data_IF_056105918015
#
_entry.id   IF_056105918015
#
_cell.length_a   1.000
_cell.length_b   1.000
_cell.length_c   1.000
_cell.angle_alpha   90.00
_cell.angle_beta   90.00
_cell.angle_gamma   90.00
#
_symmetry.space_group_name_H-M   'P 1'
#
loop_
_entity.id
_entity.type
_entity.pdbx_description
1 polymer ?
#
# COMPACT_ATOMS: atom_id res chain seq x y z
N UNK A 1 25.82 -62.37 10.56
CA UNK A 1 24.10 -62.44 10.35
C UNK A 1 24.00 -62.43 12.26
N UNK A 2 23.20 -61.17 12.47
CA UNK A 2 21.74 -61.15 12.69
C UNK A 2 21.28 -62.39 13.40
N UNK A 3 20.43 -61.83 14.80
CA UNK A 3 19.87 -60.94 15.35
C UNK A 3 19.51 -61.37 16.65
N UNK A 4 19.10 -60.25 17.45
CA UNK A 4 18.26 -58.98 17.89
C UNK A 4 18.42 -58.74 19.09
N UNK A 5 18.51 -57.26 19.90
CA UNK A 5 17.98 -57.73 21.09
C UNK A 5 17.46 -56.12 21.22
N UNK A 6 16.18 -56.15 22.33
CA UNK A 6 15.11 -55.55 22.58
C UNK A 6 15.77 -54.20 23.01
N UNK A 7 14.58 -53.48 23.62
CA UNK A 7 14.94 -51.97 24.56
C UNK A 7 14.75 -50.33 23.83
N UNK A 8 13.97 -49.87 23.79
CA UNK A 8 12.67 -49.55 24.66
C UNK A 8 11.79 -48.50 23.81
N UNK A 9 10.44 -49.11 23.79
CA UNK A 9 9.63 -47.97 23.82
C UNK A 9 9.05 -47.63 24.99
N UNK A 10 7.76 -46.58 24.91
CA UNK A 10 6.88 -45.64 26.12
C UNK A 10 8.04 -44.66 26.17
N UNK A 11 7.41 -43.40 25.69
CA UNK A 11 6.96 -42.15 26.44
C UNK A 11 5.27 -41.74 25.76
N UNK A 12 4.57 -42.22 26.95
CA UNK A 12 3.13 -41.52 27.15
C UNK A 12 2.66 -40.31 26.23
N UNK A 13 1.78 -40.22 25.48
CA UNK A 13 0.93 -38.80 25.04
C UNK A 13 -0.63 -38.89 24.92
N UNK A 14 -0.70 -38.77 25.88
CA UNK A 14 -2.24 -38.31 26.51
C UNK A 14 -3.15 -38.65 25.35
N UNK A 15 -4.18 -39.77 25.94
CA UNK A 15 -5.78 -39.54 25.23
C UNK A 15 -6.55 -38.36 26.26
N UNK A 16 -6.12 -37.21 25.13
CA UNK A 16 -7.68 -36.59 25.39
C UNK A 16 -8.38 -36.61 24.27
N UNK A 17 -9.30 -36.86 23.81
CA UNK A 17 -10.68 -36.98 22.76
C UNK A 17 -11.40 -35.50 23.59
N UNK A 18 -11.74 -34.67 23.74
CA UNK A 18 -12.13 -33.68 24.04
C UNK A 18 -13.66 -33.93 23.20
N UNK A 19 -14.80 -34.58 23.43
CA UNK A 19 -16.14 -34.89 22.74
C UNK A 19 -16.31 -32.92 22.63
N UNK A 20 -16.41 -32.94 21.26
CA UNK A 20 -16.98 -31.56 21.09
C UNK A 20 -18.63 -31.95 20.44
N UNK A 21 -19.34 -31.48 21.68
CA UNK A 21 -21.02 -31.58 21.06
C UNK A 21 -21.29 -30.91 20.24
N UNK A 22 -21.97 -30.35 18.60
CA UNK A 22 -22.80 -29.38 18.48
C UNK A 22 -23.71 -28.68 18.92
N UNK A 23 -23.28 -27.83 20.54
CA UNK A 23 -24.05 -26.91 20.92
C UNK A 23 -23.98 -25.41 19.92
N UNK A 24 -25.19 -25.15 20.05
CA UNK A 24 -25.75 -23.68 19.34
C UNK A 24 -25.50 -22.81 20.28
N UNK A 25 -24.13 -22.31 20.80
CA UNK A 25 -23.81 -21.27 21.83
C UNK A 25 -23.14 -20.02 21.02
N UNK A 26 -24.01 -18.83 20.96
CA UNK A 26 -23.47 -17.61 20.83
C UNK A 26 -22.55 -17.08 21.60
N UNK A 27 -21.78 -17.68 22.00
CA UNK A 27 -20.08 -16.79 22.98
C UNK A 27 -19.12 -16.85 21.99
N UNK A 28 -18.23 -15.41 21.77
CA UNK A 28 -17.55 -14.65 21.55
C UNK A 28 -16.35 -16.02 21.27
N UNK A 29 -16.04 -16.52 21.14
CA UNK A 29 -14.18 -17.28 20.87
C UNK A 29 -13.26 -16.65 19.99
N UNK A 30 -12.96 -15.74 20.85
CA UNK A 30 -11.44 -15.19 20.97
C UNK A 30 -10.16 -15.17 21.65
N UNK A 31 -10.69 -15.08 22.90
CA UNK A 31 -9.85 -14.70 24.03
C UNK A 31 -9.39 -15.96 24.34
N UNK A 32 -8.62 -16.76 23.42
CA UNK A 32 -8.44 -18.03 24.16
C UNK A 32 -6.43 -18.00 24.03
N UNK A 33 -5.75 -19.11 24.78
CA UNK A 33 -4.69 -19.42 24.48
C UNK A 33 -3.89 -19.12 23.08
N UNK A 34 -4.79 -19.81 22.41
CA UNK A 34 -4.54 -19.62 20.78
C UNK A 34 -4.93 -18.42 19.97
N UNK A 35 -5.57 -17.36 20.62
CA UNK A 35 -5.68 -16.35 19.87
C UNK A 35 -4.67 -15.68 18.95
N UNK A 36 -4.48 -15.89 17.59
CA UNK A 36 -3.57 -15.67 16.85
C UNK A 36 -2.45 -17.04 16.38
N UNK A 37 -2.73 -18.47 16.90
CA UNK A 37 -2.62 -19.48 16.17
C UNK A 37 -3.50 -19.68 15.21
N UNK A 38 -4.16 -19.43 14.76
CA UNK A 38 -5.53 -19.60 13.63
C UNK A 38 -5.97 -18.12 12.94
N UNK A 39 -5.71 -17.92 12.04
CA UNK A 39 -6.34 -16.54 11.61
C UNK A 39 -8.05 -16.64 11.68
N UNK A 40 -8.06 -15.54 12.01
CA UNK A 40 -9.70 -15.41 12.08
C UNK A 40 -10.47 -15.77 10.96
N UNK A 41 -11.76 -16.22 10.91
CA UNK A 41 -12.42 -16.64 9.47
C UNK A 41 -13.36 -15.69 9.03
N UNK A 42 -13.25 -15.31 7.51
CA UNK A 42 -12.89 -14.37 6.83
C UNK A 42 -14.42 -13.83 7.03
N UNK A 43 -15.55 -14.24 7.10
CA UNK A 43 -16.89 -14.22 7.36
C UNK A 43 -16.97 -13.27 8.66
N UNK A 44 -16.71 -13.79 9.79
CA UNK A 44 -16.26 -12.83 11.10
C UNK A 44 -15.79 -11.48 10.83
N UNK A 45 -14.46 -11.56 10.43
CA UNK A 45 -13.73 -10.36 10.53
C UNK A 45 -14.68 -9.38 9.41
N UNK A 46 -15.19 -9.58 8.40
CA UNK A 46 -16.13 -8.90 7.58
C UNK A 46 -17.05 -8.47 7.94
N UNK A 47 -18.00 -9.38 8.85
CA UNK A 47 -18.98 -9.10 10.02
C UNK A 47 -18.82 -7.74 11.31
N UNK A 48 -17.53 -8.06 11.64
CA UNK A 48 -16.89 -6.68 12.22
C UNK A 48 -16.36 -5.79 12.00
N UNK A 49 -16.08 -5.82 10.50
CA UNK A 49 -16.12 -4.49 9.79
C UNK A 49 -17.33 -3.45 9.69
N UNK A 50 -18.35 -4.01 9.63
CA UNK A 50 -19.60 -3.42 10.31
C UNK A 50 -20.05 -2.97 11.73
N UNK A 51 -19.34 -3.28 12.60
CA UNK A 51 -19.70 -3.03 13.90
C UNK A 51 -20.08 -1.74 14.25
N UNK A 52 -21.77 -1.43 14.48
CA UNK A 52 -21.76 -0.12 14.66
C UNK A 52 -21.35 0.89 16.23
N UNK A 53 -21.17 0.09 16.89
CA UNK A 53 -20.72 0.56 18.21
C UNK A 53 -19.43 1.07 18.24
N UNK A 54 -18.09 0.10 17.48
CA UNK A 54 -17.13 0.03 17.65
C UNK A 54 -15.73 0.35 16.66
N UNK A 55 -15.49 2.01 16.63
CA UNK A 55 -14.40 1.86 15.30
C UNK A 55 -13.46 1.01 15.49
N UNK A 56 -12.53 1.43 16.96
CA UNK A 56 -11.50 0.18 16.84
C UNK A 56 -11.71 -1.24 16.42
N UNK A 57 -12.76 -1.67 15.96
CA UNK A 57 -13.03 -3.17 16.10
C UNK A 57 -13.64 -3.11 13.97
N UNK A 58 -14.31 -1.60 13.83
CA UNK A 58 -14.09 -1.87 11.78
C UNK A 58 -13.00 -1.46 11.52
N UNK A 59 -11.83 -0.50 11.95
CA UNK A 59 -10.67 -0.52 11.29
C UNK A 59 -9.53 -1.44 11.60
N UNK A 60 -9.93 -2.50 12.54
CA UNK A 60 -8.77 -3.59 13.24
C UNK A 60 -9.52 -4.64 11.74
N UNK A 61 -10.48 -4.79 11.47
CA UNK A 61 -11.05 -5.50 10.45
C UNK A 61 -10.73 -5.38 9.38
N UNK A 62 -10.76 -4.40 8.83
CA UNK A 62 -10.76 -4.11 7.66
C UNK A 62 -8.76 -4.11 7.13
N UNK A 63 -8.60 -3.72 8.43
CA UNK A 63 -6.98 -4.08 8.14
C UNK A 63 -6.73 -5.59 8.10
N UNK A 64 -6.95 -6.57 8.46
CA UNK A 64 -6.96 -7.93 8.89
C UNK A 64 -7.59 -8.22 7.31
N UNK A 65 -8.64 -7.73 6.95
CA UNK A 65 -8.80 -8.44 5.82
C UNK A 65 -8.41 -7.76 4.36
N UNK A 66 -7.36 -6.70 4.29
CA UNK A 66 -6.89 -6.05 3.51
C UNK A 66 -5.14 -7.00 3.78
N UNK A 67 -5.12 -7.05 4.42
CA UNK A 67 -3.80 -7.98 4.74
C UNK A 67 -3.53 -9.57 4.21
N UNK A 68 -4.76 -9.95 4.33
CA UNK A 68 -4.94 -11.40 4.25
C UNK A 68 -4.90 -11.93 2.48
N UNK A 69 -4.60 -13.00 1.62
CA UNK A 69 -4.38 -13.57 0.77
C UNK A 69 -5.07 -13.32 -0.54
N UNK A 70 -6.54 -13.09 0.42
CA UNK A 70 -7.02 -13.19 -0.24
C UNK A 70 -8.25 -11.63 -0.12
N UNK A 71 -7.86 -10.60 0.29
CA UNK A 71 -7.89 -9.22 0.69
C UNK A 71 -8.50 -8.51 -0.23
N UNK A 72 -7.91 -8.58 -1.55
CA UNK A 72 -8.26 -8.32 -3.09
C UNK A 72 -9.70 -8.76 -3.64
N UNK A 73 -10.12 -9.76 -3.08
CA UNK A 73 -11.25 -10.25 -3.55
C UNK A 73 -12.55 -9.32 -3.38
N UNK A 74 -13.93 -9.80 -4.51
CA UNK A 74 -14.74 -8.48 -4.91
C UNK A 74 -15.65 -8.15 -3.35
N UNK A 75 -16.38 -9.21 -2.46
CA UNK A 75 -16.83 -8.89 -1.84
C UNK A 75 -15.79 -8.21 -0.37
N UNK A 76 -14.48 -7.97 -0.44
CA UNK A 76 -13.70 -7.16 0.49
C UNK A 76 -13.58 -5.80 0.08
N UNK A 77 -13.74 -5.95 -1.54
CA UNK A 77 -13.27 -4.28 -1.98
C UNK A 77 -14.43 -3.74 -1.70
N UNK A 78 -16.09 -4.24 -2.06
CA UNK A 78 -17.35 -3.38 -1.86
C UNK A 78 -17.17 -3.07 -0.44
N UNK A 79 -16.64 -4.10 0.40
CA UNK A 79 -16.70 -3.46 2.34
C UNK A 79 -15.78 -2.21 2.40
N UNK A 80 -14.57 -1.84 1.35
CA UNK A 80 -13.89 -0.92 1.77
C UNK A 80 -14.59 -0.16 0.96
N UNK A 81 -14.98 0.04 0.19
CA UNK A 81 -15.84 1.34 -1.02
C UNK A 81 -16.97 1.56 0.07
N UNK A 82 -17.56 0.53 0.82
CA UNK A 82 -18.96 1.20 1.80
C UNK A 82 -18.82 1.74 2.85
N UNK A 83 -17.54 1.71 3.35
CA UNK A 83 -16.77 2.32 4.74
C UNK A 83 -15.76 3.43 4.61
N UNK A 84 -15.00 3.69 3.12
CA UNK A 84 -14.53 4.93 2.93
C UNK A 84 -15.08 6.29 3.44
N UNK A 85 -16.64 6.27 3.75
CA UNK A 85 -17.12 7.16 4.42
C UNK A 85 -17.33 7.35 6.05
N UNK A 86 -16.96 6.24 6.85
CA UNK A 86 -16.85 6.49 8.12
C UNK A 86 -16.81 7.11 8.79
N UNK A 87 -17.33 7.42 10.13
CA UNK A 87 -17.45 8.64 10.91
C UNK A 87 -16.23 8.61 11.44
N UNK A 88 -15.19 7.52 11.52
CA UNK A 88 -14.13 7.46 12.25
C UNK A 88 -13.02 7.89 10.94
N UNK A 89 -12.06 8.63 11.65
CA UNK A 89 -11.33 8.80 10.44
C UNK A 89 -10.12 7.63 10.40
N UNK A 90 -9.92 6.65 11.31
CA UNK A 90 -8.50 5.94 11.43
C UNK A 90 -9.21 4.90 10.61
N UNK A 91 -10.71 4.50 10.36
CA UNK A 91 -11.41 3.98 9.81
C UNK A 91 -11.38 3.83 8.44
N UNK A 92 -11.94 5.37 7.57
CA UNK A 92 -11.33 5.75 6.06
C UNK A 92 -10.12 5.60 5.99
N UNK A 93 -9.09 5.88 6.50
CA UNK A 93 -7.70 6.12 6.34
C UNK A 93 -6.95 4.65 6.13
N UNK A 94 -8.07 3.33 7.01
CA UNK A 94 -7.68 2.01 6.81
C UNK A 94 -8.35 1.86 5.04
N UNK A 95 -9.61 2.06 4.63
CA UNK A 95 -10.41 2.00 3.50
C UNK A 95 -9.36 2.07 2.43
N UNK A 96 -8.99 3.30 2.48
CA UNK A 96 -8.05 4.20 1.40
C UNK A 96 -6.66 3.54 1.29
N UNK A 97 -6.11 3.28 2.57
CA UNK A 97 -5.29 1.86 2.00
C UNK A 97 -5.80 0.91 1.47
N UNK A 98 -6.56 0.18 1.87
CA UNK A 98 -7.17 -1.12 0.99
C UNK A 98 -7.61 -0.39 -0.48
N UNK A 99 -7.97 -0.15 -0.47
CA UNK A 99 -8.21 0.36 -1.91
C UNK A 99 -6.89 0.85 -2.97
N UNK A 100 -5.96 1.45 -2.47
CA UNK A 100 -4.60 1.36 -3.32
C UNK A 100 -3.98 0.38 -3.13
N UNK A 101 -4.10 -0.68 -2.50
CA UNK A 101 -3.73 -1.87 -2.23
C UNK A 101 -4.25 -2.90 -3.20
N UNK A 102 -5.53 -3.10 -2.87
CA UNK A 102 -6.16 -4.01 -4.26
C UNK A 102 -7.58 -3.39 -4.81
N UNK A 103 -7.56 -2.13 -5.29
CA UNK A 103 -8.65 -1.43 -5.83
C UNK A 103 -8.44 -1.26 -7.17
N UNK A 104 -9.02 -0.76 -7.74
CA UNK A 104 -9.01 -0.12 -9.35
C UNK A 104 -8.66 1.09 -9.95
N UNK A 105 -8.43 1.47 -10.91
CA UNK A 105 -8.35 2.72 -12.05
C UNK A 105 -9.79 3.17 -11.24
N UNK A 106 -11.07 2.78 -11.50
CA UNK A 106 -11.50 3.29 -11.37
C UNK A 106 -12.65 3.52 -9.78
N UNK A 107 -11.64 3.58 -8.72
CA UNK A 107 -11.74 3.88 -7.71
C UNK A 107 -11.49 5.07 -7.15
N UNK A 108 -10.40 5.59 -8.38
CA UNK A 108 -9.45 6.80 -7.82
C UNK A 108 -10.24 8.10 -7.75
N UNK A 109 -11.95 8.14 -8.75
CA UNK A 109 -12.92 8.89 -8.69
C UNK A 109 -13.38 9.06 -7.19
N UNK A 110 -13.60 7.83 -6.39
CA UNK A 110 -14.09 7.41 -4.60
C UNK A 110 -12.92 8.12 -3.69
N UNK A 111 -11.86 7.88 -4.15
CA UNK A 111 -10.71 8.63 -2.61
C UNK A 111 -10.36 10.21 -3.54
N UNK A 112 -10.69 10.14 -4.76
CA UNK A 112 -10.19 12.27 -4.70
C UNK A 112 -10.91 13.36 -3.52
N UNK A 113 -11.82 12.68 -3.16
CA UNK A 113 -12.64 13.92 -2.19
C UNK A 113 -11.74 13.75 -0.78
N UNK A 114 -11.43 12.57 -0.34
CA UNK A 114 -10.16 12.83 1.22
C UNK A 114 -8.97 12.96 0.30
N UNK A 115 -8.05 13.53 -0.54
CA UNK A 115 -7.66 14.79 -0.48
C UNK A 115 -7.53 15.51 0.24
N UNK A 116 -9.11 16.19 0.63
CA UNK A 116 -9.23 17.52 1.10
C UNK A 116 -10.11 16.83 2.31
N UNK A 117 -9.68 16.30 3.42
CA UNK A 117 -10.76 15.52 4.44
C UNK A 117 -9.70 16.41 5.84
N UNK A 118 -10.31 16.73 6.62
CA UNK A 118 -10.45 17.38 8.22
C UNK A 118 -9.19 16.74 8.66
N UNK A 119 -8.89 15.61 8.02
CA UNK A 119 -7.67 14.66 9.09
C UNK A 119 -6.44 14.71 7.87
N UNK A 120 -5.71 14.81 8.71
CA UNK A 120 -3.94 15.16 7.62
C UNK A 120 -4.07 13.88 7.28
N UNK A 121 -4.02 12.66 8.57
CA UNK A 121 -3.36 10.92 7.85
C UNK A 121 -4.51 10.52 7.07
N UNK A 122 -5.53 11.17 6.93
CA UNK A 122 -6.78 10.40 5.92
C UNK A 122 -6.61 11.15 4.29
N UNK A 123 -5.58 12.40 4.33
CA UNK A 123 -5.64 13.24 3.03
C UNK A 123 -4.00 12.24 2.67
N UNK A 124 -3.55 11.95 3.49
CA UNK A 124 -1.55 11.43 3.51
C UNK A 124 -2.12 9.58 3.16
N UNK A 125 -3.16 9.04 3.39
CA UNK A 125 -3.57 7.66 2.64
C UNK A 125 -3.61 8.13 1.80
N UNK A 126 -5.06 9.10 1.24
CA UNK A 126 -5.62 9.28 -0.25
C UNK A 126 -4.74 9.28 -1.18
N UNK A 127 -3.57 10.32 -0.59
CA UNK A 127 -2.21 10.73 -1.68
C UNK A 127 -1.79 9.22 -2.00
N UNK A 128 -1.11 8.11 -0.88
CA UNK A 128 -0.93 7.48 -1.18
C UNK A 128 -1.59 6.08 -1.76
N UNK A 129 -2.89 5.90 -1.72
CA UNK A 129 -4.10 5.23 -2.55
C UNK A 129 -4.03 6.00 -4.23
N UNK A 130 -3.78 7.16 -3.86
CA UNK A 130 -3.86 7.40 -5.62
C UNK A 130 -2.22 7.03 -6.52
N UNK A 131 -1.07 7.39 -5.58
CA UNK A 131 -0.13 6.58 -5.88
C UNK A 131 0.02 5.17 -6.51
N UNK A 132 -0.88 4.14 -6.17
CA UNK A 132 -1.15 2.76 -6.38
C UNK A 132 -2.13 2.82 -7.66
N UNK A 133 -2.76 3.73 -7.59
CA UNK A 133 -3.82 3.54 -8.81
C UNK A 133 -3.64 4.91 -9.86
N UNK A 134 -3.30 4.69 -11.10
CA UNK A 134 -3.14 5.50 -11.99
C UNK A 134 -4.12 5.99 -12.77
N UNK A 135 -5.18 6.91 -12.84
CA UNK A 135 -6.17 7.83 -13.48
C UNK A 135 -4.99 9.39 -13.60
N UNK A 136 -5.42 9.72 -15.09
CA UNK A 136 -4.96 11.42 -15.31
C UNK A 136 -6.19 12.39 -14.50
N UNK A 137 -7.38 11.72 -13.76
CA UNK A 137 -8.11 12.66 -13.14
C UNK A 137 -7.30 13.04 -11.75
N UNK A 138 -6.17 12.47 -11.16
CA UNK A 138 -5.81 12.92 -10.07
C UNK A 138 -4.65 13.64 -10.32
N UNK A 139 -4.33 13.99 -11.28
CA UNK A 139 -3.47 15.02 -11.29
C UNK A 139 -3.58 16.10 -10.74
N UNK A 140 -4.44 17.10 -11.24
CA UNK A 140 -4.89 18.35 -10.72
C UNK A 140 -5.27 18.25 -9.28
N UNK A 141 -5.83 17.38 -8.51
CA UNK A 141 -6.08 17.29 -7.29
C UNK A 141 -4.98 16.94 -6.05
N UNK A 142 -4.25 16.35 -7.05
CA UNK A 142 -2.79 15.60 -6.12
C UNK A 142 -1.53 16.99 -6.37
N UNK A 143 -1.90 18.09 -7.51
CA UNK A 143 -0.94 19.03 -7.66
C UNK A 143 -1.47 20.14 -6.48
N UNK A 144 -2.75 20.15 -6.62
CA UNK A 144 -3.66 21.43 -5.66
C UNK A 144 -2.54 20.91 -3.77
N UNK A 145 -2.65 19.84 -3.66
CA UNK A 145 -2.55 19.11 -2.17
C UNK A 145 -1.02 19.15 -2.53
N UNK A 146 -0.31 18.88 -2.58
CA UNK A 146 1.63 19.45 -3.66
C UNK A 146 1.85 20.86 -2.59
N UNK A 147 0.99 21.91 -3.36
CA UNK A 147 1.20 23.15 -3.09
C UNK A 147 0.81 23.66 -2.38
N UNK A 148 -0.39 23.23 -1.75
CA UNK A 148 -1.54 23.95 -0.81
C UNK A 148 -1.75 23.76 0.54
N UNK A 149 -1.03 22.03 0.99
CA UNK A 149 -1.37 21.25 1.83
C UNK A 149 -0.61 21.92 2.75
N UNK A 150 -1.15 22.32 4.22
CA UNK A 150 -0.62 22.62 5.35
C UNK A 150 0.44 21.61 5.97
N UNK A 151 -0.14 20.10 5.91
CA UNK A 151 0.69 18.81 6.40
C UNK A 151 1.71 18.38 5.36
N UNK A 152 3.43 18.24 5.65
CA UNK A 152 4.18 17.93 5.03
C UNK A 152 4.18 16.77 4.31
N UNK A 153 3.55 16.10 5.31
CA UNK A 153 3.37 13.99 5.24
C UNK A 153 2.80 13.98 3.85
N UNK A 154 1.59 14.99 3.91
CA UNK A 154 0.46 14.89 2.67
C UNK A 154 1.04 15.40 1.51
N UNK A 155 2.19 16.65 0.87
CA UNK A 155 2.76 17.20 0.31
C UNK A 155 3.71 16.34 -0.54
N UNK A 156 4.73 15.94 0.35
CA UNK A 156 5.70 14.56 0.09
C UNK A 156 4.73 13.47 -0.70
N UNK A 157 3.43 12.82 0.18
CA UNK A 157 3.48 11.93 -0.59
C UNK A 157 1.99 12.61 -1.98
N UNK A 158 2.04 13.13 -2.12
CA UNK A 158 1.64 13.92 -3.12
C UNK A 158 2.40 14.13 -4.76
N UNK A 159 3.60 14.63 -4.27
CA UNK A 159 5.13 14.21 -4.88
C UNK A 159 5.03 13.25 -5.03
N UNK A 160 5.40 12.01 -4.25
CA UNK A 160 5.47 11.09 -5.15
C UNK A 160 4.47 10.35 -5.91
N UNK A 161 3.39 10.50 -5.30
CA UNK A 161 2.07 10.22 -6.07
C UNK A 161 2.00 10.97 -7.61
N UNK A 162 2.66 12.08 -7.93
CA UNK A 162 2.58 12.48 -8.52
C UNK A 162 3.52 12.23 -10.07
N UNK A 163 4.50 11.48 -9.24
CA UNK A 163 6.11 10.47 -10.43
C UNK A 163 5.41 9.59 -11.42
N UNK A 164 4.41 9.49 -11.52
CA UNK A 164 3.67 8.25 -12.52
C UNK A 164 3.23 8.92 -13.19
N UNK A 165 3.15 10.71 -13.82
CA UNK A 165 2.58 11.21 -14.71
C UNK A 165 3.39 11.62 -15.34
N UNK A 166 3.96 11.55 -16.53
CA UNK A 166 4.96 12.58 -17.35
C UNK A 166 4.23 13.21 -17.91
N UNK A 167 3.98 14.93 -17.02
CA UNK A 167 3.04 15.60 -17.35
C UNK A 167 4.40 16.77 -17.69
N UNK A 168 3.70 17.94 -18.82
CA UNK A 168 4.93 19.08 -18.15
C UNK A 168 4.22 19.74 -17.04
N UNK A 169 3.41 20.14 -16.85
CA UNK A 169 2.61 20.55 -15.73
C UNK A 169 3.26 19.92 -14.34
N UNK A 170 3.41 18.40 -14.28
CA UNK A 170 3.87 18.00 -13.23
C UNK A 170 5.00 18.06 -12.88
N UNK A 171 6.01 17.96 -13.96
CA UNK A 171 7.40 18.60 -13.58
C UNK A 171 7.49 20.25 -13.16
N UNK A 172 6.72 21.40 -13.79
CA UNK A 172 6.80 22.22 -13.23
C UNK A 172 6.30 22.51 -11.66
N UNK A 173 5.72 21.89 -11.82
CA UNK A 173 4.92 21.78 -9.71
C UNK A 173 6.29 21.24 -9.44
N UNK A 174 6.60 19.95 -9.43
CA UNK A 174 7.50 19.26 -8.44
C UNK A 174 8.97 20.35 -8.35
N UNK A 175 9.02 21.05 -9.32
CA UNK A 175 10.24 21.88 -9.33
C UNK A 175 9.62 23.09 -8.52
N UNK A 176 8.80 23.50 -8.62
CA UNK A 176 8.20 24.42 -7.73
C UNK A 176 8.50 24.15 -6.00
N UNK A 177 8.33 22.64 -5.80
CA UNK A 177 8.18 21.72 -4.84
C UNK A 177 9.91 21.53 -3.73
N UNK A 178 10.82 21.76 -4.66
CA UNK A 178 12.23 21.67 -4.24
C UNK A 178 12.23 22.90 -3.73
N UNK A 179 11.38 23.84 -3.38
CA UNK A 179 11.66 24.88 -2.57
C UNK A 179 10.87 24.40 -1.44
N UNK A 180 10.03 23.83 -1.34
CA UNK A 180 9.29 23.55 0.02
C UNK A 180 10.36 23.83 1.41
N UNK A 181 9.68 24.06 2.46
CA UNK A 181 10.13 24.37 4.00
C UNK A 181 10.53 23.16 4.47
N UNK A 182 9.90 21.87 4.25
CA UNK A 182 9.94 20.83 4.52
C UNK A 182 11.03 20.06 3.76
N UNK A 183 12.18 18.96 3.80
CA UNK A 183 13.11 18.46 3.11
C UNK A 183 12.74 17.42 2.78
N UNK A 184 11.61 16.64 3.25
CA UNK A 184 10.84 15.34 2.95
C UNK A 184 9.98 15.36 1.63
N UNK A 185 9.33 16.83 1.58
CA UNK A 185 8.87 17.38 0.11
C UNK A 185 10.11 17.87 -0.72
N UNK A 186 10.97 18.42 -0.32
CA UNK A 186 12.37 18.52 -1.50
C UNK A 186 12.53 17.04 -1.89
N UNK A 187 13.19 15.81 -1.04
CA UNK A 187 13.15 14.76 -1.48
C UNK A 187 12.44 13.67 -2.29
N UNK A 188 11.33 14.06 -1.73
CA UNK A 188 10.58 13.30 -2.82
C UNK A 188 10.20 14.15 -4.26
N UNK A 189 9.98 14.72 -4.04
CA UNK A 189 9.90 15.96 -5.50
C UNK A 189 11.15 15.65 -6.32
N UNK A 190 12.44 15.61 -5.94
CA UNK A 190 13.90 15.54 -6.46
C UNK A 190 13.19 13.96 -7.40
N UNK A 191 13.12 13.08 -6.08
CA UNK A 191 12.94 11.61 -6.90
C UNK A 191 11.79 11.81 -7.81
N UNK A 192 10.36 11.97 -7.75
CA UNK A 192 9.53 12.34 -8.90
C UNK A 192 10.62 12.60 -9.89
N UNK A 193 10.81 13.99 -9.94
CA UNK A 193 11.32 14.94 -11.12
C UNK A 193 12.17 13.30 -11.73
N UNK A 194 13.55 13.04 -10.80
CA UNK A 194 14.75 11.65 -11.27
C UNK A 194 13.81 10.64 -12.41
N UNK A 195 12.39 10.10 -11.59
CA UNK A 195 11.69 9.09 -12.39
C UNK A 195 11.50 9.33 -13.48
N UNK A 196 10.89 10.46 -13.65
CA UNK A 196 9.90 11.31 -14.94
C UNK A 196 10.55 11.85 -16.29
N UNK A 197 12.18 11.89 -15.54
CA UNK A 197 12.92 12.49 -16.66
C UNK A 197 13.88 11.30 -17.05
N UNK A 198 14.72 10.66 -15.93
CA UNK A 198 16.00 9.84 -15.93
C UNK A 198 17.53 10.46 -15.32
N UNK A 199 16.90 11.99 -15.13
CA UNK A 199 18.29 12.63 -15.26
C UNK A 199 18.14 13.19 -13.80
N UNK A 200 19.32 13.11 -13.16
CA UNK A 200 20.08 13.90 -12.01
C UNK A 200 20.63 15.14 -11.43
N UNK A 201 19.72 16.21 -11.04
CA UNK A 201 20.15 17.34 -11.01
C UNK A 201 20.51 17.51 -9.63
N UNK A 202 19.50 16.92 -8.68
CA UNK A 202 19.72 16.95 -7.32
C UNK A 202 18.54 18.04 -7.02
N UNK A 203 18.70 18.93 -5.69
CA UNK A 203 17.64 19.71 -5.41
C UNK A 203 17.66 20.89 -6.14
N UNK A 204 18.54 21.11 -6.74
CA UNK A 204 19.13 22.68 -7.77
C UNK A 204 17.80 22.71 -8.65
N UNK A 205 16.52 23.49 -8.50
CA UNK A 205 15.69 23.58 -9.45
C UNK A 205 15.82 24.42 -10.64
N UNK A 206 16.99 25.25 -10.37
CA UNK A 206 17.62 26.28 -11.51
C UNK A 206 18.06 25.33 -12.62
N UNK A 207 18.54 24.57 -12.55
CA UNK A 207 19.46 23.21 -13.00
C UNK A 207 18.34 22.58 -14.15
N UNK A 208 17.19 22.28 -13.13
CA UNK A 208 16.31 21.37 -14.00
C UNK A 208 15.60 22.48 -14.71
N UNK A 209 15.34 23.72 -14.59
CA UNK A 209 14.74 24.30 -15.72
C UNK A 209 15.74 24.64 -16.56
N UNK A 210 17.01 24.87 -16.30
CA UNK A 210 18.07 25.26 -17.65
C UNK A 210 18.53 24.22 -18.51
N UNK A 211 17.99 22.78 -17.66
CA UNK A 211 18.30 21.85 -18.70
C UNK A 211 16.81 21.69 -19.41
N UNK A 212 15.59 21.64 -19.27
CA UNK A 212 14.34 21.57 -19.65
C UNK A 212 14.17 22.72 -20.64
N UNK A 213 14.62 23.72 -20.91
CA UNK A 213 14.77 24.89 -21.98
C UNK A 213 15.34 24.15 -23.06
N UNK A 214 15.93 23.14 -23.04
CA UNK A 214 16.42 22.41 -24.06
C UNK A 214 16.12 20.91 -24.83
N UNK A 215 15.18 20.95 -23.61
CA UNK A 215 14.31 19.59 -24.16
C UNK A 215 12.64 19.71 -23.61
N UNK A 216 12.04 20.51 -24.56
CA UNK A 216 10.47 21.11 -24.65
C UNK A 216 9.93 19.06 -24.98
N UNK A 217 10.40 18.92 -26.23
CA UNK A 217 9.71 17.45 -26.38
C UNK A 217 10.05 16.21 -26.34
N UNK A 218 11.18 16.06 -25.55
CA UNK A 218 11.81 14.90 -24.94
C UNK A 218 11.88 14.66 -23.51
N UNK A 219 11.46 15.78 -22.99
CA UNK A 219 11.33 16.12 -21.35
C UNK A 219 11.36 14.96 -20.34
N UNK A 220 10.70 13.47 -21.30
CA UNK A 220 10.39 12.08 -20.88
C UNK A 220 10.56 10.76 -21.09
N UNK A 221 11.49 11.27 -22.28
CA UNK A 221 12.13 10.09 -23.09
C UNK A 221 13.38 8.69 -22.00
N UNK A 222 13.80 9.83 -21.29
CA UNK A 222 14.76 9.25 -20.09
C UNK A 222 13.69 8.46 -19.47
N UNK A 223 12.74 8.46 -18.77
CA UNK A 223 12.01 8.20 -18.05
C UNK A 223 12.26 6.37 -17.37
N UNK A 224 12.50 7.10 -15.96
CA UNK A 224 12.34 5.08 -15.33
C UNK A 224 11.37 4.21 -15.02
N UNK A 225 11.64 3.05 -14.72
CA UNK A 225 10.21 2.29 -14.64
C UNK A 225 9.52 2.69 -13.52
N UNK A 226 8.91 3.36 -13.02
CA UNK A 226 7.78 3.57 -11.80
C UNK A 226 7.16 3.00 -11.27
N UNK A 227 8.20 2.40 -10.03
CA UNK A 227 7.41 1.43 -9.18
C UNK A 227 7.04 2.42 -7.51
N UNK A 228 6.06 1.67 -7.17
CA UNK A 228 5.40 1.88 -5.88
C UNK A 228 6.40 1.51 -4.98
N UNK A 229 6.82 1.89 -3.71
CA UNK A 229 8.10 1.66 -2.48
C UNK A 229 7.02 0.62 -2.29
N UNK A 230 7.65 -0.60 -1.70
CA UNK A 230 7.23 -1.43 -1.20
C UNK A 230 7.93 -1.68 0.31
N UNK A 231 6.69 -1.77 1.36
CA UNK A 231 7.23 -1.46 2.55
C UNK A 231 7.61 -3.35 2.85
N UNK A 232 8.82 -4.29 2.82
CA UNK A 232 8.88 -5.42 3.18
C UNK A 232 9.12 -5.36 5.24
N UNK A 233 8.19 -5.89 5.54
CA UNK A 233 8.38 -5.70 7.18
C UNK A 233 9.31 -6.67 7.70
N UNK A 234 9.94 -6.84 8.67
CA UNK A 234 10.55 -7.48 9.12
C UNK A 234 10.54 -8.90 9.51
N UNK A 235 11.49 -10.03 9.55
CA UNK A 235 10.76 -11.15 9.27
C UNK A 235 10.46 -11.79 11.29
N UNK A 236 9.37 -11.86 11.13
CA UNK A 236 8.80 -12.80 12.67
C UNK A 236 9.63 -13.54 13.22
N UNK A 237 9.29 -13.41 14.54
CA UNK A 237 10.28 -14.83 15.14
C UNK A 237 10.45 -16.15 14.78
N UNK A 238 9.07 -16.10 14.19
CA UNK A 238 8.33 -17.92 13.37
C UNK A 238 9.35 -17.82 11.99
N UNK A 239 9.06 -16.72 11.12
CA UNK A 239 9.68 -16.36 9.98
C UNK A 239 11.01 -16.81 10.30
N UNK A 240 11.75 -16.17 10.88
CA UNK A 240 12.77 -16.36 11.24
C UNK A 240 13.48 -17.99 11.79
N UNK A 241 12.24 -18.29 12.68
CA UNK A 241 12.83 -19.76 12.99
C UNK A 241 13.05 -20.81 11.62
N UNK A 242 11.91 -20.43 10.98
CA UNK A 242 11.84 -21.28 9.43
C UNK A 242 12.45 -20.39 8.70
N UNK A 243 14.12 -20.69 9.24
CA UNK A 243 14.88 -20.35 7.93
C UNK A 243 15.52 -20.54 6.96
N UNK A 244 15.06 -21.89 6.74
CA UNK A 244 15.11 -22.56 5.40
C UNK A 244 13.89 -22.44 4.51
N UNK A 245 12.61 -21.81 5.08
CA UNK A 245 12.34 -20.73 3.72
C UNK A 245 12.46 -19.40 3.83
N UNK A 246 13.16 -19.17 2.22
CA UNK A 246 13.13 -18.29 1.76
C UNK A 246 11.94 -17.15 1.81
N UNK A 247 12.38 -16.00 2.62
CA UNK A 247 11.21 -14.91 2.35
C UNK A 247 10.21 -14.51 0.90
N UNK A 248 9.54 -15.09 0.57
CA UNK A 248 8.64 -14.65 -0.51
C UNK A 248 8.97 -13.03 -0.80
N UNK A 249 10.41 -13.40 -2.01
CA UNK A 249 10.63 -11.91 -2.87
C UNK A 249 9.12 -11.44 -3.21
N UNK A 250 8.77 -9.99 -2.57
CA UNK A 250 7.79 -9.07 -3.38
C UNK A 250 8.41 -8.70 -4.52
N UNK A 251 7.81 -9.49 -5.91
CA UNK A 251 8.17 -8.51 -6.97
C UNK A 251 7.69 -6.94 -6.85
N UNK A 252 8.57 -5.80 -6.86
CA UNK A 252 8.02 -4.56 -7.26
C UNK A 252 6.33 -4.14 -8.26
N UNK A 253 6.00 -3.84 -7.57
CA UNK A 253 4.31 -3.55 -8.40
C UNK A 253 4.65 -2.06 -9.18
N UNK A 254 3.99 -1.85 -10.28
CA UNK A 254 3.32 -0.88 -10.84
C UNK A 254 2.50 -0.86 -10.63
N UNK A 255 1.61 0.81 -10.59
CA UNK A 255 0.44 1.09 -10.40
C UNK A 255 0.08 0.25 -11.74
N UNK A 256 -1.68 0.29 -10.89
CA UNK A 256 -3.11 -0.63 -11.49
C UNK A 256 -3.78 0.96 -12.80
N UNK A 257 -3.63 0.03 -14.12
CA UNK A 257 -4.31 1.19 -14.82
C UNK A 257 -3.12 1.95 -15.62
N UNK A 258 -2.09 1.58 -15.59
CA UNK A 258 -0.87 1.94 -16.85
C UNK A 258 -1.28 1.65 -17.59
N UNK A 259 -1.24 2.67 -18.85
CA UNK A 259 -1.04 2.00 -20.49
C UNK A 259 -0.61 1.80 -20.93
N UNK A 260 0.22 0.05 -20.88
CA UNK A 260 1.31 -0.57 -21.26
C UNK A 260 1.59 -0.06 -23.02
N UNK A 261 1.06 0.44 -23.93
CA UNK A 261 0.74 0.79 -24.99
C UNK A 261 0.78 2.35 -25.60
N UNK A 262 1.35 3.21 -24.25
CA UNK A 262 2.28 4.65 -24.26
C UNK A 262 3.89 4.41 -24.34
N UNK A 263 3.81 5.40 -25.51
CA UNK A 263 5.19 5.49 -26.27
C UNK A 263 6.31 4.92 -25.06
N UNK A 264 5.96 5.98 -24.14
CA UNK A 264 6.72 6.12 -22.55
C UNK A 264 6.26 5.16 -21.86
N UNK A 265 6.27 4.30 -22.04
CA UNK A 265 6.04 2.93 -21.19
C UNK A 265 7.37 2.02 -21.15
N UNK A 266 7.67 2.05 -20.12
CA UNK A 266 9.25 1.25 -19.57
C UNK A 266 8.47 -0.44 -18.95
N UNK A 267 9.10 -1.14 -19.41
CA UNK A 267 9.25 -2.34 -18.78
C UNK A 267 9.76 -2.79 -17.95
N UNK A 268 9.72 -3.27 -16.79
CA UNK A 268 10.69 -4.00 -16.33
C UNK A 268 11.47 -4.37 -16.58
N UNK A 269 13.31 -4.42 -16.74
CA UNK A 269 14.35 -4.87 -16.55
C UNK A 269 14.07 -6.22 -15.71
N UNK A 270 14.34 -7.11 -16.21
CA UNK A 270 14.01 -8.74 -15.59
C UNK A 270 15.27 -8.97 -14.09
N UNK A 271 16.40 -8.01 -14.48
CA UNK A 271 17.46 -7.66 -13.24
C UNK A 271 17.40 -7.02 -12.45
N UNK A 272 16.39 -6.10 -12.62
CA UNK A 272 15.78 -4.79 -11.23
C UNK A 272 14.87 -5.51 -10.54
N UNK A 273 14.42 -6.52 -10.20
CA UNK A 273 13.53 -7.57 -9.86
C UNK A 273 14.62 -8.09 -8.96
N UNK A 274 15.78 -8.04 -8.60
CA UNK A 274 16.84 -8.80 -8.18
C UNK A 274 17.98 -7.74 -7.01
N UNK A 275 17.79 -6.88 -7.23
CA UNK A 275 17.97 -5.96 -5.70
C UNK A 275 17.19 -5.74 -4.89
#
# INVERSE_FOLDING_TARGET
MRHGIVILGIISLLSLFGVVTPGCDSGSKSDGLFSGMFPPEPGEVAREAFNVYDPDKRRKSVNLLSNAPWGGEAPYLKTYRLLVDDPDPTVRAACLRALGKHGEPSDVAAILPYLKDKTDFVRWEAAKALQRLHDPSAVDPLLEALRDDDEADVRAASANALSQYPLPRVFQGLIGALNDENYAVVVESERALETLTGEQFGEDGSRWLAWSENHESDLFLGKDVYYYPQFVPPPTFWQKMQFWKQPKQIVPQQPAGIDETDPLFRKPNETAAAK
#
